data_IF_124171726752
#
_entry.id   IF_124171726752
#
_cell.length_a   1.000
_cell.length_b   1.000
_cell.length_c   1.000
_cell.angle_alpha   90.00
_cell.angle_beta   90.00
_cell.angle_gamma   90.00
#
_symmetry.space_group_name_H-M   'P 1'
#
loop_
_entity.id
_entity.type
_entity.pdbx_description
1 polymer ?
#
# COMPACT_ATOMS: atom_id res chain seq x y z
N UNK A 1 9.11 -3.67 -21.53
CA UNK A 1 9.09 -4.29 -20.01
C UNK A 1 8.98 -2.58 -18.79
N UNK A 2 8.03 -2.78 -18.38
CA UNK A 2 7.41 -1.31 -17.91
C UNK A 2 8.20 -1.01 -16.86
N UNK A 3 9.05 -1.69 -16.01
CA UNK A 3 9.73 -1.29 -14.79
C UNK A 3 10.72 -0.58 -15.03
N UNK A 4 11.04 -0.62 -16.33
CA UNK A 4 12.73 0.02 -16.31
C UNK A 4 12.73 1.98 -15.93
N UNK A 5 11.02 2.36 -15.95
CA UNK A 5 11.19 3.69 -16.18
C UNK A 5 11.13 3.66 -14.53
N UNK A 6 10.71 3.01 -13.69
CA UNK A 6 11.24 3.62 -12.13
C UNK A 6 12.23 2.79 -11.33
N UNK A 7 12.79 2.01 -12.14
CA UNK A 7 13.78 1.36 -11.18
C UNK A 7 15.02 2.51 -10.36
N UNK A 8 15.45 3.80 -11.11
CA UNK A 8 15.94 4.88 -10.96
C UNK A 8 16.19 5.44 -9.59
N UNK A 9 14.43 5.10 -8.90
CA UNK A 9 13.94 5.64 -7.93
C UNK A 9 14.74 5.27 -6.62
N UNK A 10 15.12 4.26 -6.91
CA UNK A 10 16.05 3.32 -5.46
C UNK A 10 16.86 2.72 -6.37
N UNK A 11 17.57 2.46 -7.35
CA UNK A 11 18.45 1.85 -7.48
C UNK A 11 20.20 2.19 -6.76
N UNK A 12 20.33 3.58 -6.31
CA UNK A 12 21.56 3.81 -5.80
C UNK A 12 21.30 3.92 -4.15
N UNK A 13 20.09 3.30 -3.97
CA UNK A 13 19.85 3.51 -1.83
C UNK A 13 20.47 2.23 -1.86
N UNK A 14 21.22 2.51 -0.29
CA UNK A 14 21.34 1.31 0.34
C UNK A 14 20.77 0.20 1.00
N UNK A 15 19.06 0.70 0.81
CA UNK A 15 18.33 0.10 1.55
C UNK A 15 16.77 0.11 0.56
N UNK A 16 16.14 -1.04 0.53
CA UNK A 16 15.03 -0.57 -0.28
C UNK A 16 13.68 -0.73 0.98
N UNK A 17 12.96 -0.25 0.69
CA UNK A 17 11.68 -0.60 1.02
C UNK A 17 10.75 -1.75 0.50
N UNK A 18 10.57 -2.43 1.53
CA UNK A 18 9.61 -3.52 0.98
C UNK A 18 8.35 -3.43 2.47
N UNK A 19 7.37 -4.22 1.79
CA UNK A 19 6.18 -4.59 2.83
C UNK A 19 6.02 -5.86 2.82
N UNK A 20 6.29 -6.67 4.54
CA UNK A 20 6.13 -8.14 4.19
C UNK A 20 5.08 -8.20 4.92
N UNK A 21 4.05 -9.23 5.04
CA UNK A 21 3.02 -10.14 6.00
C UNK A 21 3.84 -10.49 7.20
N UNK A 22 3.19 -10.90 7.70
CA UNK A 22 3.37 -11.85 9.37
C UNK A 22 4.46 -13.64 9.07
N UNK A 23 3.82 -13.71 8.06
CA UNK A 23 5.20 -15.04 7.35
C UNK A 23 6.22 -14.91 6.48
N UNK A 24 6.24 -13.50 6.37
CA UNK A 24 7.65 -12.92 5.69
C UNK A 24 7.42 -13.05 4.40
N UNK A 25 6.16 -13.06 3.49
CA UNK A 25 5.78 -13.10 2.23
C UNK A 25 6.00 -11.02 1.97
N UNK A 26 6.74 -10.96 0.81
CA UNK A 26 6.72 -10.06 -0.14
C UNK A 26 5.07 -9.26 -0.47
N UNK A 27 4.36 -8.53 -0.12
CA UNK A 27 3.72 -8.00 -0.40
C UNK A 27 3.89 -6.79 -1.72
N UNK A 28 4.75 -5.91 -1.44
CA UNK A 28 5.19 -4.88 -2.06
C UNK A 28 6.45 -4.39 -2.47
N UNK A 29 7.59 -4.26 -3.45
CA UNK A 29 8.66 -3.23 -3.43
C UNK A 29 8.70 -1.97 -4.04
N UNK A 30 7.98 -0.89 -3.22
CA UNK A 30 7.65 0.44 -3.43
C UNK A 30 8.96 1.47 -3.81
N UNK A 31 8.76 1.80 -4.91
CA UNK A 31 7.38 2.14 -5.78
C UNK A 31 7.53 1.65 -7.01
N UNK A 32 8.28 0.23 -7.22
CA UNK A 32 8.40 -0.61 -8.51
C UNK A 32 7.60 -1.77 -8.64
N UNK A 33 7.13 -2.41 -8.08
CA UNK A 33 6.02 -3.74 -7.88
C UNK A 33 5.31 -3.90 -7.11
N UNK A 34 4.04 -4.77 -7.22
CA UNK A 34 3.82 -5.36 -6.26
C UNK A 34 3.64 -6.68 -6.37
N UNK A 35 3.20 -7.86 -5.50
CA UNK A 35 4.08 -9.16 -5.10
C UNK A 35 2.91 -9.83 -5.99
N UNK A 36 3.20 -11.07 -6.61
CA UNK A 36 1.98 -12.11 -7.12
C UNK A 36 1.10 -12.44 -6.33
N UNK A 37 1.41 -12.33 -4.95
CA UNK A 37 0.85 -13.41 -4.12
C UNK A 37 -0.15 -12.71 -3.23
N UNK A 38 -0.38 -11.20 -3.77
CA UNK A 38 -1.41 -10.31 -3.44
C UNK A 38 -2.25 -9.60 -4.46
N UNK A 39 -1.98 -10.59 -5.59
CA UNK A 39 -2.47 -9.70 -6.49
C UNK A 39 -4.24 -10.08 -7.18
N UNK A 40 -4.49 -8.32 -6.83
CA UNK A 40 -5.80 -8.54 -7.00
C UNK A 40 -6.71 -9.24 -8.12
N UNK A 41 -7.37 -10.02 -7.96
CA UNK A 41 -8.52 -10.67 -9.34
C UNK A 41 -10.04 -10.23 -9.15
N UNK A 42 -10.87 -11.05 -9.85
CA UNK A 42 -12.53 -10.71 -9.95
C UNK A 42 -12.73 -11.15 -9.17
N UNK A 43 -11.94 -12.41 -8.42
CA UNK A 43 -12.40 -13.05 -7.48
C UNK A 43 -12.36 -12.68 -5.92
N UNK A 44 -11.51 -11.60 -5.46
CA UNK A 44 -11.08 -10.60 -4.43
C UNK A 44 -12.26 -10.29 -3.79
N UNK A 45 -12.32 -10.48 -2.11
CA UNK A 45 -13.64 -9.60 -1.62
C UNK A 45 -12.83 -8.93 -1.10
N UNK A 46 -11.94 -9.00 0.07
CA UNK A 46 -11.32 -8.00 0.97
C UNK A 46 -10.07 -7.43 0.33
N UNK A 47 -9.96 -5.71 0.24
CA UNK A 47 -8.95 -5.05 -0.03
C UNK A 47 -8.26 -4.30 0.68
N UNK A 48 -6.74 -5.03 0.93
CA UNK A 48 -6.11 -4.39 1.81
C UNK A 48 -5.14 -3.28 1.06
N UNK A 49 -5.18 -1.72 1.64
CA UNK A 49 -4.74 -0.77 1.11
C UNK A 49 -3.44 0.04 1.48
N UNK A 50 -2.30 -0.41 1.26
CA UNK A 50 -1.20 0.62 1.70
C UNK A 50 -0.83 1.95 0.61
N UNK A 51 -0.54 3.11 1.24
CA UNK A 51 0.29 4.02 0.78
C UNK A 51 1.70 4.58 1.02
N UNK A 52 2.71 4.07 0.42
CA UNK A 52 4.25 4.41 0.65
C UNK A 52 4.33 5.80 0.28
N UNK A 53 4.75 7.11 0.50
CA UNK A 53 5.53 8.70 -0.45
C UNK A 53 6.26 8.91 0.71
N UNK A 54 6.98 9.84 0.30
CA UNK A 54 8.09 10.55 1.14
C UNK A 54 7.22 11.69 1.80
N UNK A 55 5.85 12.05 1.12
CA UNK A 55 5.10 12.99 1.57
C UNK A 55 3.90 12.78 2.67
N UNK A 56 3.51 12.35 3.97
CA UNK A 56 2.55 11.63 4.58
C UNK A 56 1.28 12.42 4.08
N UNK A 57 1.14 13.78 3.78
CA UNK A 57 0.10 14.46 3.65
C UNK A 57 -0.62 13.99 2.37
N UNK A 58 0.57 14.29 1.15
CA UNK A 58 -0.29 13.36 0.05
C UNK A 58 -0.57 12.35 0.03
N UNK A 59 0.09 11.57 0.60
CA UNK A 59 -0.07 9.74 1.11
C UNK A 59 -1.52 9.95 1.32
N UNK A 60 -1.66 10.17 2.41
CA UNK A 60 -3.16 10.22 3.26
C UNK A 60 -4.43 11.15 2.41
N UNK A 61 -4.47 11.87 1.85
CA UNK A 61 -5.09 12.46 0.48
C UNK A 61 -5.51 11.08 -0.86
N UNK A 62 -4.17 10.55 -1.56
CA UNK A 62 -4.46 9.54 -2.19
C UNK A 62 -4.68 8.45 -2.09
N UNK A 63 -4.42 8.27 -0.13
CA UNK A 63 -5.06 6.85 0.24
C UNK A 63 -6.91 7.24 0.52
N UNK A 64 -7.19 8.72 0.98
CA UNK A 64 -8.75 8.76 1.33
C UNK A 64 -9.20 8.81 0.34
N UNK A 65 -9.11 9.38 -0.63
CA UNK A 65 -9.46 9.40 -2.31
C UNK A 65 -9.67 7.81 -2.64
N UNK A 66 -8.73 6.98 -2.52
CA UNK A 66 -9.04 5.45 -2.95
C UNK A 66 -9.93 4.91 -2.37
N UNK A 67 -9.89 5.19 -0.44
CA UNK A 67 -10.76 4.03 -0.05
C UNK A 67 -12.25 4.77 -0.51
N UNK A 68 -12.56 5.97 -0.53
CA UNK A 68 -13.71 6.94 -0.90
C UNK A 68 -14.31 6.55 -2.21
N UNK A 69 -13.52 6.29 -3.03
CA UNK A 69 -13.90 5.41 -4.22
C UNK A 69 -14.80 4.21 -4.44
N UNK A 70 -13.89 3.57 -3.69
CA UNK A 70 -14.13 2.25 -3.64
C UNK A 70 -15.28 1.80 -2.53
N UNK A 71 -15.11 2.83 -1.34
CA UNK A 71 -16.09 2.01 -0.25
C UNK A 71 -17.62 2.16 -1.00
N UNK A 72 -17.88 2.76 -1.85
CA UNK A 72 -19.37 2.62 -2.12
C UNK A 72 -19.91 1.50 -3.04
N UNK A 73 -18.54 0.01 -3.70
CA UNK A 73 -18.78 -0.89 -4.29
C UNK A 73 -18.69 -1.86 -2.84
N UNK A 74 -18.62 -1.78 -1.99
CA UNK A 74 -18.49 -2.67 -0.70
C UNK A 74 -19.98 -2.67 -0.30
N UNK A 75 -19.80 -4.13 0.49
CA UNK A 75 -21.27 -5.47 0.89
C UNK A 75 -21.75 -3.86 1.95
N UNK A 76 -20.94 -3.55 3.30
CA UNK A 76 -21.20 -2.10 3.61
C UNK A 76 -20.59 -1.25 2.91
N UNK A 77 -21.81 -0.16 2.58
CA UNK A 77 -21.64 0.85 2.08
C UNK A 77 -20.52 1.69 2.32
N UNK A 78 -19.96 2.95 1.96
CA UNK A 78 -19.32 3.97 2.39
C UNK A 78 -18.28 3.29 3.65
N UNK A 79 -18.52 2.49 4.21
CA UNK A 79 -17.69 1.79 5.01
C UNK A 79 -16.02 1.80 4.51
N UNK A 80 -15.09 2.01 5.79
CA UNK A 80 -13.96 1.17 5.40
C UNK A 80 -13.25 1.31 6.96
N UNK A 81 -12.62 -0.02 6.59
CA UNK A 81 -12.09 -0.63 7.85
C UNK A 81 -10.41 -0.01 7.99
N UNK A 82 -10.47 0.74 8.79
CA UNK A 82 -9.27 1.38 9.15
C UNK A 82 -7.97 0.47 10.23
N UNK A 83 -6.95 0.76 9.80
CA UNK A 83 -5.59 0.16 9.87
C UNK A 83 -4.75 0.92 11.29
N UNK A 84 -4.07 0.22 12.32
CA UNK A 84 -3.36 1.42 13.09
C UNK A 84 -2.28 1.16 12.35
N UNK A 85 -1.80 2.09 12.26
CA UNK A 85 0.18 2.70 11.05
C UNK A 85 0.74 3.01 12.72
N UNK A 86 1.90 1.82 13.23
CA UNK A 86 2.94 1.69 14.22
C UNK A 86 3.94 2.43 13.81
N UNK A 87 4.27 4.00 14.08
CA UNK A 87 5.62 4.23 13.88
C UNK A 87 6.55 4.11 14.09
N UNK A 88 8.02 4.33 13.90
CA UNK A 88 9.47 3.46 14.00
C UNK A 88 9.68 4.11 15.72
N UNK A 89 8.87 5.04 16.15
CA UNK A 89 9.18 5.68 17.20
C UNK A 89 8.34 4.97 18.48
N UNK A 90 6.73 4.50 17.93
CA UNK A 90 6.41 3.84 18.63
C UNK A 90 4.81 4.96 18.77
N UNK A 91 4.73 6.01 18.22
CA UNK A 91 3.37 6.48 17.68
C UNK A 91 2.73 6.04 17.03
N UNK A 92 1.43 5.93 17.12
CA UNK A 92 0.38 5.32 16.25
C UNK A 92 -0.53 6.06 15.92
N UNK A 93 -0.79 5.63 14.66
CA UNK A 93 -2.24 6.62 14.28
C UNK A 93 -3.22 5.88 13.17
N UNK A 94 -4.40 5.94 12.81
CA UNK A 94 -5.72 5.45 12.55
C UNK A 94 -5.75 6.29 11.23
#
# INVERSE_FOLDING_TARGET
>A
MKLKKFLHIIENSPVYPVIYDSNRTVLSLPPIVNGAHSAITLATRNVFIECTATDLTKAKIVWSTMVTMFSEYCENKFEVEPVEVVNHDGSKTV
#
